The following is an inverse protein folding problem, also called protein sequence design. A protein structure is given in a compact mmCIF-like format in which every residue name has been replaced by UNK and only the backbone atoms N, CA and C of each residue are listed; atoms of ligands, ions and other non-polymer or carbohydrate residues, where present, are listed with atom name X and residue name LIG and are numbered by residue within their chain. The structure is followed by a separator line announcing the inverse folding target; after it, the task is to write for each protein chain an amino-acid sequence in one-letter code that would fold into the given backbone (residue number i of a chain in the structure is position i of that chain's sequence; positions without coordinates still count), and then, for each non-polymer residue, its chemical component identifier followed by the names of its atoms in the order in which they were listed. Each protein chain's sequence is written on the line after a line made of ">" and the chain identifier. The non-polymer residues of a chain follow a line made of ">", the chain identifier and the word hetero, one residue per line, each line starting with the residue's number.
data_IF_829955364553
#
_entry.id   IF_829955364553
#
_cell.length_a   1.000
_cell.length_b   1.000
_cell.length_c   1.000
_cell.angle_alpha   90.00
_cell.angle_beta   90.00
_cell.angle_gamma   90.00
#
_symmetry.space_group_name_H-M   'P 1'
#
loop_
_entity.id
_entity.type
_entity.pdbx_description
1 polymer ?
#
# COMPACT_ATOMS: atom_id res chain seq x y z
N UNK A 1 18.67 -41.21 19.55
CA UNK A 1 20.09 -40.17 18.74
C UNK A 1 19.38 -40.13 17.18
N UNK A 2 19.03 -38.87 17.59
CA UNK A 2 18.21 -38.24 16.52
C UNK A 2 18.89 -36.92 15.96
N UNK A 3 19.91 -36.99 15.01
CA UNK A 3 20.39 -35.58 14.68
C UNK A 3 21.18 -36.57 13.03
N UNK A 4 20.74 -36.56 12.08
CA UNK A 4 21.29 -36.72 10.68
C UNK A 4 20.75 -36.76 9.69
N UNK A 5 19.10 -36.23 9.58
CA UNK A 5 18.70 -35.80 8.36
C UNK A 5 18.74 -34.69 7.88
N UNK A 6 19.42 -33.39 8.05
CA UNK A 6 19.54 -32.15 7.46
C UNK A 6 20.88 -32.32 6.74
N UNK A 7 21.52 -33.10 6.10
CA UNK A 7 22.94 -32.76 5.32
C UNK A 7 22.77 -33.49 3.83
N UNK A 8 21.32 -33.96 3.81
CA UNK A 8 20.78 -34.71 2.28
C UNK A 8 20.54 -33.88 1.61
N UNK A 9 20.12 -32.92 1.94
CA UNK A 9 19.45 -31.90 1.40
C UNK A 9 20.48 -30.80 0.77
N UNK A 10 21.23 -30.47 1.88
CA UNK A 10 22.59 -29.26 1.21
C UNK A 10 23.46 -30.02 -0.01
N UNK A 11 23.68 -31.21 0.03
CA UNK A 11 24.51 -32.39 -0.75
C UNK A 11 23.80 -32.33 -2.44
N UNK A 12 22.14 -31.94 -2.71
CA UNK A 12 21.59 -31.52 -3.96
C UNK A 12 21.63 -29.94 -4.04
N UNK A 13 22.51 -29.95 -5.05
CA UNK A 13 22.56 -28.05 -5.71
C UNK A 13 21.28 -27.40 -5.87
N UNK A 14 20.52 -28.16 -6.88
CA UNK A 14 19.21 -28.25 -7.31
C UNK A 14 17.78 -27.60 -6.31
N UNK A 15 18.07 -28.39 -4.94
CA UNK A 15 17.21 -28.22 -4.08
C UNK A 15 17.60 -26.89 -3.06
N UNK A 16 19.01 -26.49 -2.87
CA UNK A 16 19.44 -25.29 -2.89
C UNK A 16 18.75 -24.23 -3.36
N UNK A 17 19.20 -24.24 -4.60
CA UNK A 17 18.89 -23.41 -5.60
C UNK A 17 17.54 -22.94 -5.89
N UNK A 18 16.68 -23.99 -5.21
CA UNK A 18 14.90 -23.77 -5.14
C UNK A 18 14.59 -23.28 -3.62
N UNK A 19 15.03 -23.37 -2.63
CA UNK A 19 14.82 -22.93 -1.35
C UNK A 19 15.41 -21.19 -1.27
N UNK A 20 16.60 -21.10 -1.99
CA UNK A 20 16.95 -20.08 -1.94
C UNK A 20 16.44 -18.74 -3.07
N UNK A 21 15.94 -19.16 -4.22
CA UNK A 21 15.18 -18.71 -4.87
C UNK A 21 13.49 -18.29 -4.70
N UNK A 22 13.05 -19.35 -3.70
CA UNK A 22 11.62 -19.43 -2.79
C UNK A 22 12.38 -18.42 -1.52
N UNK A 23 13.38 -18.06 -0.93
CA UNK A 23 13.37 -17.47 -0.08
C UNK A 23 13.66 -15.40 -0.24
N UNK A 24 14.11 -16.21 -1.47
CA UNK A 24 15.05 -14.48 -2.22
C UNK A 24 13.45 -14.05 -2.82
N UNK A 25 12.29 -14.89 -3.20
CA UNK A 25 10.95 -14.66 -3.52
C UNK A 25 9.70 -14.28 -2.68
N UNK A 26 10.29 -14.76 -1.87
CA UNK A 26 9.30 -14.19 -0.09
C UNK A 26 10.28 -13.17 0.51
N UNK A 27 11.45 -13.00 0.64
CA UNK A 27 11.92 -12.16 1.18
C UNK A 27 11.61 -10.52 -0.19
N UNK A 28 11.82 -10.54 -1.56
CA UNK A 28 11.08 -9.74 -2.20
C UNK A 28 9.99 -9.38 -2.19
N UNK A 29 8.79 -10.34 -2.10
CA UNK A 29 7.60 -10.12 -1.76
C UNK A 29 6.92 -9.34 -0.79
N UNK A 30 7.67 -9.78 0.61
CA UNK A 30 7.62 -8.95 1.82
C UNK A 30 8.57 -7.67 1.60
N UNK A 31 9.47 -7.35 0.67
CA UNK A 31 9.80 -5.87 1.00
C UNK A 31 9.12 -5.19 0.01
N UNK A 32 7.92 -5.60 -0.86
CA UNK A 32 7.18 -5.08 -1.68
C UNK A 32 5.99 -4.49 -1.06
N UNK A 33 6.08 -5.64 -0.05
CA UNK A 33 4.40 -5.64 0.55
C UNK A 33 4.86 -4.52 2.12
N UNK A 34 5.95 -4.28 2.46
CA UNK A 34 6.79 -3.43 3.04
C UNK A 34 6.27 -2.01 2.46
N UNK A 35 6.70 -1.46 1.24
CA UNK A 35 6.78 -0.57 0.64
C UNK A 35 5.57 0.40 0.52
N UNK A 36 4.55 -0.89 -0.04
CA UNK A 36 3.24 -0.46 -0.21
C UNK A 36 2.07 0.36 1.16
N UNK A 37 2.40 -0.01 1.85
CA UNK A 37 2.40 0.43 3.13
C UNK A 37 2.74 1.82 3.96
N UNK A 38 4.09 2.36 3.21
CA UNK A 38 4.34 3.69 2.95
C UNK A 38 3.46 4.57 2.21
N UNK A 39 3.13 3.95 1.22
CA UNK A 39 2.07 4.70 -0.09
C UNK A 39 0.67 5.19 1.04
N UNK A 40 0.81 4.39 1.80
CA UNK A 40 -0.57 4.37 2.24
C UNK A 40 -1.14 5.71 3.09
N UNK A 41 -0.30 6.70 2.75
CA UNK A 41 -0.99 8.21 3.54
C UNK A 41 -1.53 8.64 2.18
N UNK A 42 -1.25 8.61 0.73
CA UNK A 42 -1.72 9.16 -0.28
C UNK A 42 -2.82 8.35 -1.48
N UNK A 43 -3.93 8.55 -1.26
CA UNK A 43 -5.07 7.65 -1.71
C UNK A 43 -5.20 8.64 -3.01
N UNK A 44 -6.02 7.44 -3.90
CA UNK A 44 -6.57 7.34 -5.09
C UNK A 44 -7.91 8.22 -5.41
N UNK A 45 -8.02 9.10 -6.34
CA UNK A 45 -9.68 9.46 -6.07
C UNK A 45 -10.65 8.61 -6.00
N UNK A 46 -10.52 6.71 -6.59
CA UNK A 46 -11.40 6.15 -5.93
C UNK A 46 -11.68 5.24 -4.50
N UNK A 47 -10.41 5.37 -4.24
CA UNK A 47 -9.92 5.16 -2.86
C UNK A 47 -10.73 5.98 -1.52
N UNK A 48 -10.21 7.35 -1.98
CA UNK A 48 -11.11 8.40 -1.34
C UNK A 48 -12.39 9.18 -1.43
N UNK A 49 -12.81 8.54 -2.67
CA UNK A 49 -14.56 8.73 -2.74
C UNK A 49 -15.30 7.25 -1.83
N UNK A 50 -14.62 5.95 -2.07
CA UNK A 50 -14.81 4.63 -1.27
C UNK A 50 -14.77 5.53 0.43
N UNK A 51 -13.93 5.75 0.95
CA UNK A 51 -13.91 6.85 2.13
C UNK A 51 -14.69 7.91 2.88
N UNK A 52 -15.19 8.67 1.97
CA UNK A 52 -16.00 9.61 2.30
C UNK A 52 -17.24 9.11 1.66
N UNK A 53 -17.71 7.91 1.09
CA UNK A 53 -19.36 7.61 0.62
C UNK A 53 -19.59 8.18 -0.16
N UNK A 54 -18.12 9.03 -1.36
CA UNK A 54 -19.22 10.00 -2.77
C UNK A 54 -18.93 9.34 -3.62
N UNK A 55 -18.59 10.14 -4.92
CA UNK A 55 -18.73 9.54 -5.87
C UNK A 55 -17.36 10.25 -6.60
N UNK A 56 -16.73 9.35 -7.39
CA UNK A 56 -15.20 9.71 -7.84
C UNK A 56 -15.15 11.22 -9.00
N UNK A 57 -16.38 11.17 -9.50
CA UNK A 57 -16.56 12.35 -10.37
C UNK A 57 -16.84 13.80 -9.29
N UNK A 58 -17.73 13.28 -8.31
CA UNK A 58 -17.76 14.88 -7.57
C UNK A 58 -16.54 15.13 -6.79
N UNK A 59 -15.80 14.14 -6.56
CA UNK A 59 -14.08 14.41 -6.10
C UNK A 59 -13.30 15.43 -7.28
N UNK A 60 -13.43 14.80 -8.00
CA UNK A 60 -12.63 15.25 -9.38
C UNK A 60 -12.90 16.56 -9.90
N UNK A 61 -14.51 16.73 -9.64
CA UNK A 61 -14.74 18.59 -10.03
C UNK A 61 -14.57 19.24 -8.35
N UNK A 62 -14.69 18.92 -7.13
CA UNK A 62 -14.36 20.03 -5.96
C UNK A 62 -13.01 19.46 -5.48
N UNK A 63 -12.13 19.05 -6.17
CA UNK A 63 -10.80 18.88 -5.42
C UNK A 63 -9.77 20.70 -6.03
N UNK A 64 -10.74 20.99 -7.11
CA UNK A 64 -9.84 22.16 -7.23
C UNK A 64 -11.17 23.65 -6.64
N UNK A 65 -11.71 22.92 -6.03
CA UNK A 65 -13.05 24.10 -5.56
C UNK A 65 -12.13 24.69 -3.97
N UNK A 66 -11.97 25.97 -3.83
CA UNK A 66 -11.89 26.50 -2.54
C UNK A 66 -12.43 25.88 -1.28
N UNK A 67 -11.86 24.88 -0.22
CA UNK A 67 -13.04 24.75 0.88
C UNK A 67 -12.62 22.93 0.78
N UNK A 68 -12.05 22.35 -0.11
CA UNK A 68 -11.92 21.13 -0.70
C UNK A 68 -11.64 20.24 0.44
N UNK A 69 -10.65 20.53 1.59
CA UNK A 69 -9.78 20.05 2.38
C UNK A 69 -11.02 20.26 3.47
N UNK A 70 -12.34 21.61 3.88
CA UNK A 70 -12.56 21.22 5.15
C UNK A 70 -14.29 20.21 4.74
N UNK A 71 -14.22 20.08 3.26
CA UNK A 71 -15.40 19.35 2.74
C UNK A 71 -14.99 18.23 2.83
N UNK A 72 -13.35 17.93 2.64
CA UNK A 72 -13.31 15.76 2.77
C UNK A 72 -13.11 16.17 4.76
N UNK A 73 -12.47 16.88 4.75
CA UNK A 73 -12.69 16.41 6.66
C UNK A 73 -13.54 16.10 7.49
N UNK A 74 -15.02 16.89 7.00
CA UNK A 74 -15.91 17.23 7.39
C UNK A 74 -17.02 15.16 7.26
N UNK A 75 -15.92 15.09 5.79
CA UNK A 75 -16.79 13.48 5.36
C UNK A 75 -16.22 12.75 6.40
N UNK A 76 -14.72 12.92 6.34
CA UNK A 76 -14.04 11.77 6.42
C UNK A 76 -14.30 11.35 8.36
N UNK A 77 -14.15 9.87 8.31
CA UNK A 77 -14.69 8.91 9.89
C UNK A 77 -13.75 9.56 10.87
N UNK A 78 -12.40 9.49 10.09
CA UNK A 78 -11.16 10.22 10.88
C UNK A 78 -10.90 12.14 11.16
N UNK A 79 -12.21 12.16 10.46
CA UNK A 79 -11.86 14.07 10.67
C UNK A 79 -10.10 14.46 9.52
N UNK A 80 -9.76 13.34 8.68
CA UNK A 80 -8.76 13.81 8.16
C UNK A 80 -9.24 15.03 6.68
N UNK A 81 -8.30 15.84 6.53
CA UNK A 81 -8.47 16.80 5.31
C UNK A 81 -7.69 16.22 4.33
N UNK A 82 -8.82 16.37 3.55
CA UNK A 82 -7.50 16.27 2.37
C UNK A 82 -7.45 16.98 0.96
N UNK A 83 -6.19 16.87 0.64
CA UNK A 83 -5.44 17.76 -0.24
C UNK A 83 -5.05 17.38 -1.54
N UNK A 84 -5.51 17.49 -3.38
CA UNK A 84 -5.00 17.34 -4.45
C UNK A 84 -3.30 17.55 -4.15
N UNK A 85 -2.78 16.36 -4.53
CA UNK A 85 -1.62 16.30 -5.02
C UNK A 85 -1.32 16.15 -6.34
N UNK A 86 0.06 17.16 -6.83
CA UNK A 86 0.25 16.50 -8.20
C UNK A 86 0.88 15.50 -8.36
N UNK A 87 -0.25 14.77 -9.28
CA UNK A 87 0.07 12.91 -9.82
C UNK A 87 -0.90 12.49 -9.52
N UNK A 88 -2.59 13.35 -8.92
CA UNK A 88 -3.08 12.26 -9.08
C UNK A 88 -3.64 11.71 -7.79
N UNK A 89 -3.02 11.72 -7.03
CA UNK A 89 -3.21 11.14 -5.09
C UNK A 89 -3.68 12.34 -4.51
N UNK A 90 -4.40 11.98 -3.50
CA UNK A 90 -4.98 12.79 -2.29
C UNK A 90 -4.22 12.33 -1.08
N UNK A 91 -3.56 13.61 -0.62
CA UNK A 91 -2.82 13.43 0.29
C UNK A 91 -3.13 14.13 1.77
N UNK A 92 -3.22 13.43 3.14
CA UNK A 92 -3.54 14.19 4.31
C UNK A 92 -2.81 15.63 4.72
N UNK A 93 -3.71 16.56 5.19
CA UNK A 93 -3.33 18.04 5.17
C UNK A 93 -2.78 18.22 6.77
N UNK A 94 -1.14 17.85 6.84
CA UNK A 94 -0.25 18.06 8.10
C UNK A 94 -1.19 19.36 8.71
#
# INVERSE_FOLDING_TARGET
>A
MVESSDSNLLNRPEAVIFVLLAALFVLWDTYLGLLDDVEATALSSRQLAQRLGTNPKTIRRRKSQPGFSEWTQQLDPDGIAWVYCSGGVYAPRA
#
